data_IF_400268798191
#
_entry.id   IF_400268798191
#
_cell.length_a   1.000
_cell.length_b   1.000
_cell.length_c   1.000
_cell.angle_alpha   90.00
_cell.angle_beta   90.00
_cell.angle_gamma   90.00
#
_symmetry.space_group_name_H-M   'P 1'
#
loop_
_entity.id
_entity.type
_entity.pdbx_description
1 polymer ?
#
# COMPACT_ATOMS: atom_id res chain seq x y z
N UNK A 1 -8.30 -7.39 19.74
CA UNK A 1 -8.09 -6.03 18.47
C UNK A 1 -8.45 -6.33 17.20
N UNK A 2 -9.24 -5.78 17.47
CA UNK A 2 -10.08 -5.67 15.69
C UNK A 2 -9.19 -5.35 14.63
N UNK A 3 -8.22 -6.11 14.32
CA UNK A 3 -7.74 -5.78 12.69
C UNK A 3 -8.18 -5.30 11.91
N UNK A 4 -8.12 -4.36 11.14
CA UNK A 4 -8.48 -3.71 9.64
C UNK A 4 -7.25 -5.03 9.01
N UNK A 5 -8.50 -5.17 8.29
CA UNK A 5 -8.11 -6.10 6.91
C UNK A 5 -7.92 -5.31 5.46
N UNK A 6 -7.08 -5.33 4.90
CA UNK A 6 -7.10 -4.80 3.35
C UNK A 6 -7.07 -5.78 2.31
N UNK A 7 -7.38 -5.68 1.10
CA UNK A 7 -7.24 -6.91 0.03
C UNK A 7 -6.09 -6.30 -0.78
N UNK A 8 -5.45 -6.46 -1.11
CA UNK A 8 -3.91 -6.40 -2.07
C UNK A 8 -4.01 -7.11 -3.37
N UNK A 9 -3.83 -6.62 -4.67
CA UNK A 9 -4.35 -7.23 -5.83
C UNK A 9 -2.97 -6.85 -6.40
N UNK A 10 -2.03 -7.95 -7.38
CA UNK A 10 -0.86 -7.42 -8.07
C UNK A 10 -1.58 -8.69 -9.24
N UNK A 11 -1.69 -7.62 -10.06
CA UNK A 11 -2.42 -9.13 -11.42
C UNK A 11 -1.77 -8.55 -12.60
N UNK A 12 -0.41 -9.01 -13.25
CA UNK A 12 -0.01 -8.81 -14.49
C UNK A 12 0.49 -6.96 -13.80
N UNK A 13 0.15 -6.41 -15.38
CA UNK A 13 0.18 -4.92 -15.16
C UNK A 13 -0.46 -3.78 -14.30
N UNK A 14 -1.35 -4.71 -13.57
CA UNK A 14 -2.38 -3.86 -12.76
C UNK A 14 -1.88 -4.52 -11.24
N UNK A 15 -2.33 -2.97 -10.46
CA UNK A 15 -2.02 -3.64 -8.76
C UNK A 15 -2.95 -2.11 -8.27
N UNK A 16 -3.66 -2.44 -6.86
CA UNK A 16 -4.50 -1.96 -5.95
C UNK A 16 -4.07 -2.43 -4.67
N UNK A 17 -4.94 -1.47 -3.72
CA UNK A 17 -5.22 -1.65 -2.36
C UNK A 17 -6.74 -1.29 -2.23
N UNK A 18 -7.22 -1.84 -1.78
CA UNK A 18 -8.63 -1.38 -1.47
C UNK A 18 -9.04 -2.14 -0.06
N UNK A 19 -9.74 -1.51 0.56
CA UNK A 19 -10.93 -2.17 1.66
C UNK A 19 -11.57 -3.82 1.30
N UNK A 20 -11.76 -4.80 1.85
CA UNK A 20 -12.17 -5.75 1.63
C UNK A 20 -13.93 -5.73 1.22
N UNK A 21 -14.75 -4.52 0.98
CA UNK A 21 -16.00 -4.41 0.31
C UNK A 21 -15.48 -3.88 -1.19
N UNK A 22 -14.24 -3.69 -1.28
CA UNK A 22 -13.85 -3.19 -2.81
C UNK A 22 -13.75 -1.79 -2.63
N UNK A 23 -14.28 -1.20 -1.85
CA UNK A 23 -13.91 0.51 -1.82
C UNK A 23 -12.17 0.80 -1.92
N UNK A 24 -11.34 1.85 -1.79
CA UNK A 24 -10.63 2.81 -2.15
C UNK A 24 -10.24 2.60 -1.05
N UNK A 25 -9.09 2.44 -0.47
CA UNK A 25 -7.90 2.98 1.07
C UNK A 25 -7.61 4.25 1.26
N UNK A 26 -7.62 4.86 -0.67
CA UNK A 26 -6.80 6.00 -0.50
C UNK A 26 -6.89 6.34 -2.20
N UNK A 27 -6.41 7.32 -2.00
CA UNK A 27 -6.24 8.32 -3.71
C UNK A 27 -4.81 7.80 -4.39
N UNK A 28 -3.68 6.90 -3.58
CA UNK A 28 -2.70 6.65 -4.08
C UNK A 28 -3.23 5.75 -5.14
N UNK A 29 -2.37 6.01 -6.70
CA UNK A 29 -2.74 4.93 -7.80
C UNK A 29 -1.23 3.79 -7.39
N UNK A 30 -1.57 2.68 -7.86
CA UNK A 30 -0.74 1.44 -7.18
C UNK A 30 0.32 1.47 -8.78
N UNK A 31 1.22 0.61 -8.94
CA UNK A 31 2.15 0.17 -10.10
C UNK A 31 2.75 -1.21 -9.80
N UNK A 32 2.48 -2.18 -9.92
CA UNK A 32 3.08 -3.78 -9.53
C UNK A 32 4.65 -3.09 -10.06
N UNK A 33 5.61 -3.37 -9.48
CA UNK A 33 7.08 -3.83 -9.77
C UNK A 33 7.57 -5.01 -9.89
N UNK A 34 6.85 -6.18 -9.17
CA UNK A 34 7.14 -7.40 -9.41
C UNK A 34 5.70 -8.26 -9.37
N UNK A 35 5.75 -9.47 -8.89
CA UNK A 35 4.51 -10.47 -9.07
C UNK A 35 3.74 -10.05 -7.47
N UNK A 36 4.41 -10.04 -6.32
CA UNK A 36 4.41 -9.91 -5.15
C UNK A 36 5.09 -8.14 -4.77
N UNK A 37 5.11 -7.49 -5.71
CA UNK A 37 5.66 -6.04 -4.87
C UNK A 37 4.79 -5.14 -5.86
N UNK A 38 4.23 -3.78 -5.08
CA UNK A 38 3.78 -2.89 -5.58
C UNK A 38 3.60 -1.24 -4.98
N UNK A 39 3.90 -0.30 -5.77
CA UNK A 39 3.99 1.00 -5.30
C UNK A 39 3.52 1.75 -5.45
N UNK A 40 2.64 2.73 -4.90
CA UNK A 40 1.51 3.47 -4.55
C UNK A 40 2.25 4.75 -4.69
N UNK A 41 2.23 6.08 -5.16
CA UNK A 41 2.08 7.32 -5.00
C UNK A 41 1.27 8.02 -5.78
N UNK A 42 1.44 9.49 -4.66
CA UNK A 42 0.19 10.64 -4.36
C UNK A 42 1.22 11.72 -4.40
N UNK A 43 1.02 12.53 -5.06
CA UNK A 43 1.57 14.17 -5.37
C UNK A 43 0.38 14.88 -4.74
N UNK A 44 0.52 16.27 -3.71
CA UNK A 44 0.00 17.02 -2.94
C UNK A 44 1.20 17.66 -2.46
N UNK A 45 0.19 19.09 -1.91
CA UNK A 45 1.01 20.52 -1.16
C UNK A 45 2.45 20.25 -1.48
N UNK A 46 2.73 20.50 -3.18
CA UNK A 46 4.23 20.67 -3.12
C UNK A 46 5.24 19.36 -3.10
N UNK A 47 4.62 18.30 -2.64
CA UNK A 47 5.69 17.03 -2.58
C UNK A 47 4.91 15.50 -2.51
N UNK A 48 5.59 14.75 -2.24
CA UNK A 48 5.11 13.24 -2.50
C UNK A 48 4.88 12.45 -1.19
N UNK A 49 4.01 11.55 -1.65
CA UNK A 49 3.43 10.21 -0.78
C UNK A 49 4.07 8.81 -1.86
N UNK A 50 5.18 8.21 -1.45
CA UNK A 50 5.50 7.10 -1.51
C UNK A 50 4.81 6.25 -0.63
N UNK A 51 4.07 4.69 -1.40
CA UNK A 51 3.54 3.29 -0.24
C UNK A 51 4.27 2.68 -1.19
N UNK A 52 5.06 1.87 -0.36
CA UNK A 52 5.44 0.31 -1.00
C UNK A 52 4.98 -0.74 -0.42
N UNK A 53 4.58 -1.97 -0.89
CA UNK A 53 3.45 -3.17 -0.04
C UNK A 53 4.21 -4.01 -1.01
N UNK A 54 4.55 -5.26 -0.32
CA UNK A 54 6.05 -6.54 -0.58
C UNK A 54 5.39 -7.50 0.31
N UNK A 55 4.83 -8.99 -0.85
CA UNK A 55 4.45 -10.20 0.19
C UNK A 55 5.55 -10.69 -0.03
N UNK A 56 5.84 -11.68 1.31
CA UNK A 56 6.62 -12.26 1.27
C UNK A 56 6.03 -13.87 1.02
N UNK A 57 7.27 -14.87 1.08
CA UNK A 57 7.35 -16.28 0.72
C UNK A 57 6.41 -16.93 2.26
N UNK A 58 6.71 -16.49 3.10
CA UNK A 58 6.57 -17.07 4.42
C UNK A 58 5.48 -15.90 4.68
N UNK A 59 4.49 -15.98 4.00
CA UNK A 59 3.18 -15.20 4.34
C UNK A 59 3.18 -13.65 5.04
N UNK A 60 3.90 -12.87 4.86
CA UNK A 60 4.22 -11.83 5.65
C UNK A 60 4.47 -10.36 4.88
N UNK A 61 3.44 -9.56 5.14
CA UNK A 61 3.53 -8.53 3.91
C UNK A 61 4.37 -6.89 4.97
N UNK A 62 5.36 -6.81 4.14
CA UNK A 62 6.27 -5.43 4.29
C UNK A 62 5.57 -4.45 3.90
N UNK A 63 5.06 -3.46 4.70
CA UNK A 63 4.63 -2.16 4.43
C UNK A 63 5.47 -1.37 4.48
N UNK A 64 5.71 -0.01 4.17
CA UNK A 64 6.50 1.10 4.12
C UNK A 64 5.50 2.19 3.39
N UNK A 65 5.90 3.46 4.18
CA UNK A 65 5.50 4.52 3.47
C UNK A 65 6.48 6.04 4.06
N UNK A 66 6.63 6.80 2.54
CA UNK A 66 7.23 7.89 2.80
C UNK A 66 6.41 9.48 2.29
N UNK A 67 6.00 10.51 3.71
CA UNK A 67 5.51 11.61 3.10
C UNK A 67 6.52 12.59 3.37
N UNK A 68 6.28 13.47 2.33
CA UNK A 68 7.47 14.44 1.88
C UNK A 68 6.55 15.48 1.51
N UNK A 69 6.03 16.15 2.30
CA UNK A 69 4.87 17.22 2.13
C UNK A 69 5.18 18.76 2.29
N UNK A 70 6.14 19.36 1.85
CA UNK A 70 6.40 20.76 1.98
C UNK A 70 5.01 21.72 2.57
N UNK A 71 3.93 22.00 1.45
CA UNK A 71 2.92 22.60 1.99
C UNK A 71 1.77 21.99 3.25
N UNK A 72 2.41 20.86 3.56
CA UNK A 72 1.98 20.13 4.99
C UNK A 72 2.87 19.65 5.92
N UNK A 73 3.66 20.25 6.56
CA UNK A 73 4.71 19.47 7.27
C UNK A 73 4.02 18.58 8.44
N UNK A 74 3.58 19.28 9.16
CA UNK A 74 2.33 18.02 10.07
C UNK A 74 1.94 16.81 9.35
N UNK A 75 1.89 16.70 8.34
CA UNK A 75 1.46 15.33 7.73
C UNK A 75 3.15 14.59 7.05
N UNK A 76 4.03 15.16 7.04
CA UNK A 76 5.46 14.93 7.17
C UNK A 76 5.88 13.63 7.53
N UNK A 77 6.01 12.63 7.15
CA UNK A 77 6.38 11.53 8.50
C UNK A 77 6.61 10.14 7.57
N UNK A 78 7.44 9.13 8.30
CA UNK A 78 7.81 7.66 7.96
C UNK A 78 6.87 6.91 8.50
N UNK A 79 6.42 5.87 8.21
CA UNK A 79 5.60 4.34 8.72
C UNK A 79 6.32 3.80 7.91
N UNK A 80 6.73 2.37 8.52
CA UNK A 80 6.49 0.60 8.44
C UNK A 80 6.05 0.10 9.37
N UNK A 81 5.36 -1.60 9.01
CA UNK A 81 5.28 -2.29 9.98
C UNK A 81 5.77 -3.53 8.60
N UNK A 82 4.91 -4.37 9.81
CA UNK A 82 4.78 -6.27 9.22
C UNK A 82 3.49 -6.58 9.36
N UNK A 83 2.83 -7.01 8.63
CA UNK A 83 1.74 -7.70 8.68
C UNK A 83 2.04 -8.98 8.32
N UNK A 84 0.66 -10.01 8.88
CA UNK A 84 0.06 -11.23 8.39
C UNK A 84 -0.13 -11.32 6.81
N UNK A 85 -0.07 -12.10 6.30
CA UNK A 85 -1.27 -12.61 4.75
C UNK A 85 -2.24 -13.64 5.63
N UNK A 86 -3.86 -13.18 5.90
CA UNK A 86 -5.20 -13.34 6.27
C UNK A 86 -5.28 -14.57 5.37
N UNK A 87 -5.49 -14.27 4.06
CA UNK A 87 -5.65 -15.57 2.91
C UNK A 87 -5.00 -14.69 1.96
N UNK A 88 -5.53 -15.60 0.81
CA UNK A 88 -5.25 -15.56 -0.97
C UNK A 88 -7.11 -15.55 -1.80
N UNK A 89 -6.61 -14.35 -2.58
CA UNK A 89 -7.76 -13.94 -3.66
C UNK A 89 -7.65 -15.29 -4.43
N UNK A 90 -8.82 -16.29 -4.40
CA UNK A 90 -9.13 -17.14 -5.72
C UNK A 90 -9.63 -16.41 -6.54
N UNK A 91 -9.01 -16.57 -7.70
CA UNK A 91 -9.18 -16.24 -8.84
C UNK A 91 -10.36 -16.56 -9.50
#
# INVERSE_FOLDING_TARGET
MTGVAFKLTINGDKASLTHMDGSSVSDLSYVPLSSNTMVGSYQSGGGITVETWSVTKDKKVMYSKVMNIPGYQNLTSTKAFVGDVAGTCTN
#
